data_IF_109975232252
#
_entry.id   IF_109975232252
#
_cell.length_a   1.000
_cell.length_b   1.000
_cell.length_c   1.000
_cell.angle_alpha   90.00
_cell.angle_beta   90.00
_cell.angle_gamma   90.00
#
_symmetry.space_group_name_H-M   'P 1'
#
loop_
_entity.id
_entity.type
_entity.pdbx_description
1 polymer ?
#
# COMPACT_ATOMS: atom_id res chain seq x y z
N UNK A 1 -2.32 26.71 25.01
CA UNK A 1 -1.95 26.68 23.14
C UNK A 1 -3.05 25.95 22.85
N UNK A 2 -4.29 26.95 22.46
CA UNK A 2 -4.92 25.87 21.37
C UNK A 2 -4.71 26.23 19.74
N UNK A 3 -4.60 25.75 19.36
CA UNK A 3 -4.61 25.98 17.35
C UNK A 3 -5.80 26.24 17.24
N UNK A 4 -5.84 27.83 16.80
CA UNK A 4 -6.78 28.18 15.80
C UNK A 4 -7.46 26.91 14.93
N UNK A 5 -9.11 26.67 15.41
CA UNK A 5 -9.66 25.40 14.76
C UNK A 5 -9.61 25.25 12.78
N UNK A 6 -9.16 27.15 12.47
CA UNK A 6 -8.65 26.98 10.89
C UNK A 6 -7.10 25.83 10.58
N UNK A 7 -6.39 26.13 11.54
CA UNK A 7 -5.10 25.63 11.58
C UNK A 7 -5.44 23.86 11.31
N UNK A 8 -6.40 23.28 12.55
CA UNK A 8 -6.72 22.32 12.17
C UNK A 8 -7.00 21.42 10.89
N UNK A 9 -8.09 22.31 10.48
CA UNK A 9 -9.03 22.10 9.20
C UNK A 9 -8.30 22.33 7.89
N UNK A 10 -7.39 23.28 7.33
CA UNK A 10 -6.10 23.25 6.57
C UNK A 10 -5.31 21.85 6.56
N UNK A 11 -4.84 21.41 7.72
CA UNK A 11 -3.95 20.27 7.65
C UNK A 11 -4.76 19.05 7.82
N UNK A 12 -6.02 18.70 8.38
CA UNK A 12 -6.84 17.75 7.60
C UNK A 12 -6.97 17.88 6.22
N UNK A 13 -7.18 18.75 5.46
CA UNK A 13 -7.86 18.79 3.79
C UNK A 13 -6.02 18.77 3.18
N UNK A 14 -5.11 18.74 3.43
CA UNK A 14 -3.84 19.33 3.02
C UNK A 14 -3.25 17.21 3.29
N UNK A 15 -3.86 17.29 4.34
CA UNK A 15 -3.48 15.66 4.45
C UNK A 15 -4.25 14.60 3.85
N UNK A 16 -5.67 15.07 3.02
CA UNK A 16 -6.40 14.34 2.57
C UNK A 16 -6.12 14.46 1.45
N UNK A 17 -5.83 15.22 0.41
CA UNK A 17 -5.02 15.61 -0.73
C UNK A 17 -3.82 15.12 -0.92
N UNK A 18 -2.83 14.88 -0.17
CA UNK A 18 -2.01 14.33 -0.36
C UNK A 18 -2.03 12.26 -0.13
N UNK A 19 -3.20 12.37 0.60
CA UNK A 19 -3.49 10.91 0.81
C UNK A 19 -4.13 9.96 -0.30
N UNK A 20 -4.54 10.89 -1.37
CA UNK A 20 -5.63 10.67 -3.00
C UNK A 20 -4.46 10.62 -3.75
N UNK A 21 -3.46 11.81 -3.84
CA UNK A 21 -2.61 12.39 -5.03
C UNK A 21 -1.90 11.20 -4.83
N UNK A 22 -1.09 10.83 -3.53
CA UNK A 22 0.43 10.22 -3.72
C UNK A 22 -0.41 8.09 -3.28
N UNK A 23 -1.60 8.35 -2.41
CA UNK A 23 -2.03 6.58 -2.37
C UNK A 23 -2.66 6.18 -3.73
N UNK A 24 -3.08 6.51 -4.51
CA UNK A 24 -3.26 5.73 -5.81
C UNK A 24 -2.42 5.50 -6.39
N UNK A 25 -0.90 6.35 -6.97
CA UNK A 25 -0.24 5.58 -7.73
C UNK A 25 0.89 5.13 -6.58
N UNK A 26 0.65 5.30 -5.43
CA UNK A 26 1.60 3.97 -4.50
C UNK A 26 0.77 2.60 -4.61
N UNK A 27 -0.56 2.55 -4.52
CA UNK A 27 -1.19 1.14 -4.74
C UNK A 27 -0.85 1.06 -6.23
N UNK A 28 -1.11 1.53 -7.38
CA UNK A 28 -0.93 0.74 -8.39
C UNK A 28 1.17 0.11 -8.78
N UNK A 29 1.57 1.59 -8.81
CA UNK A 29 3.20 0.82 -8.54
C UNK A 29 3.25 -1.03 -7.36
N UNK A 30 2.98 -0.32 -6.18
CA UNK A 30 3.00 -1.36 -5.08
C UNK A 30 2.43 -2.77 -5.44
N UNK A 31 1.08 -2.79 -6.52
CA UNK A 31 0.73 -4.15 -7.15
C UNK A 31 1.36 -4.35 -8.05
N UNK A 32 1.83 -3.11 -8.96
CA UNK A 32 2.64 -3.63 -10.27
C UNK A 32 3.79 -4.30 -9.76
N UNK A 33 5.00 -3.70 -8.42
CA UNK A 33 6.06 -4.26 -8.27
C UNK A 33 5.84 -5.26 -7.66
N UNK A 34 5.09 -5.69 -7.02
CA UNK A 34 4.83 -7.01 -6.26
C UNK A 34 4.24 -8.12 -7.43
N UNK A 35 3.73 -8.02 -8.42
CA UNK A 35 3.58 -8.83 -9.20
C UNK A 35 4.80 -9.25 -9.98
N UNK A 36 5.46 -8.00 -10.71
CA UNK A 36 6.52 -8.40 -11.44
C UNK A 36 8.11 -9.22 -10.43
N UNK A 37 7.60 -8.72 -9.04
CA UNK A 37 8.61 -10.00 -8.33
C UNK A 37 8.28 -11.60 -7.89
N UNK A 38 7.23 -11.45 -8.31
CA UNK A 38 6.50 -12.81 -8.46
C UNK A 38 6.72 -13.80 -9.73
N UNK A 39 6.81 -12.87 -10.74
CA UNK A 39 6.85 -13.15 -12.24
C UNK A 39 8.33 -13.44 -12.22
N UNK A 40 9.20 -13.03 -11.59
CA UNK A 40 10.79 -13.02 -11.51
C UNK A 40 10.86 -14.17 -10.51
N UNK A 41 10.56 -14.54 -9.86
CA UNK A 41 10.93 -15.51 -8.52
C UNK A 41 10.16 -16.75 -9.51
N UNK A 42 8.89 -16.89 -10.52
CA UNK A 42 8.18 -17.70 -11.07
C UNK A 42 9.42 -17.82 -12.14
N UNK A 43 9.88 -17.68 -12.76
CA UNK A 43 10.39 -17.33 -13.71
C UNK A 43 12.26 -18.19 -14.04
N UNK A 44 13.03 -17.89 -12.80
CA UNK A 44 14.45 -18.36 -11.99
C UNK A 44 14.02 -19.55 -11.92
N UNK A 45 14.52 -20.49 -12.92
CA UNK A 45 14.67 -21.89 -12.43
C UNK A 45 15.76 -22.26 -11.03
N UNK A 46 16.40 -21.07 -11.16
CA UNK A 46 17.33 -21.41 -9.55
C UNK A 46 16.68 -21.53 -8.28
N UNK A 47 15.41 -21.22 -8.58
CA UNK A 47 14.58 -20.54 -7.10
C UNK A 47 13.64 -21.64 -7.06
N UNK A 48 13.48 -22.66 -7.66
CA UNK A 48 12.63 -23.75 -7.80
C UNK A 48 13.12 -25.35 -7.05
N UNK A 49 14.14 -24.92 -6.49
CA UNK A 49 15.10 -25.93 -5.80
C UNK A 49 15.40 -25.33 -4.11
N UNK A 50 15.25 -23.92 -4.06
CA UNK A 50 15.53 -23.65 -2.39
C UNK A 50 13.91 -23.25 -1.62
N UNK A 51 13.99 -23.84 -0.43
CA UNK A 51 12.92 -23.54 0.26
C UNK A 51 12.59 -22.03 0.65
N UNK A 52 13.91 -21.41 0.60
CA UNK A 52 13.70 -20.15 0.54
C UNK A 52 12.95 -19.22 -0.03
N UNK A 53 13.03 -19.80 -1.63
CA UNK A 53 12.18 -18.87 -2.60
C UNK A 53 11.45 -19.10 -2.51
N UNK A 54 10.11 -20.39 -2.16
CA UNK A 54 9.07 -19.91 -2.07
C UNK A 54 8.44 -19.12 -0.32
N UNK A 55 9.41 -19.35 0.45
CA UNK A 55 9.15 -18.32 1.87
C UNK A 55 9.36 -17.05 0.94
N UNK A 56 10.24 -16.57 0.12
CA UNK A 56 10.20 -15.05 -0.75
C UNK A 56 9.19 -14.86 -1.02
N UNK A 57 8.19 -15.38 -1.72
CA UNK A 57 7.25 -15.54 -3.08
C UNK A 57 6.10 -15.32 -1.62
N UNK A 58 6.07 -16.13 -0.73
CA UNK A 58 4.66 -15.74 -0.10
C UNK A 58 5.11 -14.75 1.04
N UNK A 59 6.31 -13.81 1.57
CA UNK A 59 6.25 -12.97 2.23
C UNK A 59 5.93 -11.92 1.46
N UNK A 60 6.06 -12.00 -0.06
CA UNK A 60 5.90 -10.82 -0.98
C UNK A 60 4.11 -10.67 -1.30
N UNK A 61 3.55 -11.99 -1.20
CA UNK A 61 2.29 -11.96 -1.62
C UNK A 61 1.41 -11.78 -0.36
N UNK A 62 2.22 -11.67 1.46
CA UNK A 62 1.90 -11.02 2.59
C UNK A 62 1.99 -9.91 2.41
N UNK A 63 2.92 -9.11 1.95
CA UNK A 63 3.52 -7.73 1.78
C UNK A 63 2.73 -7.01 0.70
N UNK A 64 1.94 -8.17 -0.26
CA UNK A 64 1.31 -7.01 -1.18
C UNK A 64 -0.29 -7.03 -0.67
N UNK A 65 -0.66 -8.22 0.19
CA UNK A 65 -2.11 -8.05 0.98
C UNK A 65 -1.89 -6.98 1.79
N UNK A 66 -0.90 -6.97 2.65
CA UNK A 66 -0.55 -6.22 3.66
C UNK A 66 -0.95 -4.09 3.16
N UNK A 67 0.15 -4.22 1.88
CA UNK A 67 -0.65 -3.09 1.24
C UNK A 67 -1.71 -2.79 0.96
N UNK A 68 -2.37 -3.64 0.07
CA UNK A 68 -3.57 -3.86 -0.53
C UNK A 68 -4.83 -3.58 0.67
N UNK A 69 -5.06 -4.05 1.82
CA UNK A 69 -5.69 -4.00 3.18
C UNK A 69 -5.81 -2.56 4.09
N UNK A 70 -3.99 -2.46 4.53
CA UNK A 70 -3.68 -1.48 4.76
C UNK A 70 -3.82 0.38 4.18
N UNK A 71 -3.11 -0.33 3.15
CA UNK A 71 -3.05 1.54 2.46
C UNK A 71 -4.50 1.52 1.70
N UNK A 72 -5.06 0.72 1.37
CA UNK A 72 -6.59 0.49 0.89
C UNK A 72 -7.75 1.46 1.76
N UNK A 73 -7.75 1.02 3.13
CA UNK A 73 -8.61 1.15 4.05
C UNK A 73 -8.03 2.72 4.22
N UNK A 74 -6.49 2.77 4.47
CA UNK A 74 -6.14 4.26 4.88
C UNK A 74 -6.95 5.47 3.74
N UNK A 75 -6.92 5.18 2.86
CA UNK A 75 -7.21 6.02 1.35
C UNK A 75 -8.51 6.21 1.43
N UNK A 76 -9.63 4.81 1.78
CA UNK A 76 -10.79 4.62 1.86
C UNK A 76 -11.69 5.97 2.80
N UNK A 77 -11.04 5.75 4.22
CA UNK A 77 -11.12 6.63 5.11
C UNK A 77 -10.47 7.81 5.28
N UNK A 78 -9.53 7.79 4.68
CA UNK A 78 -8.52 9.82 4.95
C UNK A 78 -9.00 10.04 3.42
N UNK A 79 -9.34 9.58 2.09
CA UNK A 79 -9.69 9.81 1.24
C UNK A 79 -10.95 10.21 0.70
N UNK A 80 -12.27 9.25 1.48
CA UNK A 80 -13.13 9.34 0.34
C UNK A 80 -14.08 9.42 1.85
N UNK A 81 -13.54 9.52 3.20
CA UNK A 81 -14.43 9.58 4.57
C UNK A 81 -15.91 8.27 4.91
N UNK A 82 -15.03 7.08 4.05
CA UNK A 82 -16.20 6.30 4.27
C UNK A 82 -15.38 5.29 4.94
N UNK A 83 -15.91 5.04 5.78
CA UNK A 83 -15.16 3.96 7.13
C UNK A 83 -15.73 2.62 6.31
N UNK A 84 -14.88 1.72 6.11
CA UNK A 84 -15.01 0.35 5.71
C UNK A 84 -14.63 -0.51 6.93
N UNK A 85 -14.56 0.03 8.46
CA UNK A 85 -14.32 -0.66 9.40
C UNK A 85 -15.71 -0.71 9.84
#
# INVERSE_FOLDING_TARGET
MSSSPSVVSSLANASQQVTLYLGQPILIFGIIGGIFNLIVFLNLKTFRQSSCAFYLIVMSCVNIGQSLTGYLSRIMITGYNIDWT
#
